data_IF_267092676394
#
_entry.id   IF_267092676394
#
_cell.length_a   1.000
_cell.length_b   1.000
_cell.length_c   1.000
_cell.angle_alpha   90.00
_cell.angle_beta   90.00
_cell.angle_gamma   90.00
#
_symmetry.space_group_name_H-M   'P 1'
#
loop_
_entity.id
_entity.type
_entity.pdbx_description
1 polymer ?
#
# COMPACT_ATOMS: atom_id res chain seq x y z
N UNK A 1 26.85 15.93 10.06
CA UNK A 1 25.57 15.61 10.90
C UNK A 1 25.66 14.23 10.51
N UNK A 2 26.24 13.06 10.77
CA UNK A 2 26.21 11.67 9.88
C UNK A 2 25.72 10.68 11.50
N UNK A 3 25.67 11.24 12.63
CA UNK A 3 25.71 9.95 13.40
C UNK A 3 24.63 9.23 13.21
N UNK A 4 23.19 9.49 13.01
CA UNK A 4 22.46 8.78 12.78
C UNK A 4 22.07 7.62 11.94
N UNK A 5 22.84 7.89 10.69
CA UNK A 5 22.74 6.96 9.87
C UNK A 5 23.56 5.90 10.13
N UNK A 6 24.57 5.76 10.94
CA UNK A 6 25.66 5.37 11.19
C UNK A 6 25.41 4.08 12.67
N UNK A 7 24.09 4.52 13.42
CA UNK A 7 23.40 3.77 14.50
C UNK A 7 22.34 3.06 14.02
N UNK A 8 21.74 3.58 12.91
CA UNK A 8 20.99 2.37 12.28
C UNK A 8 21.86 1.35 11.46
N UNK A 9 22.62 1.95 10.71
CA UNK A 9 23.51 0.46 9.84
C UNK A 9 24.01 -0.50 10.79
N UNK A 10 24.56 0.10 12.34
CA UNK A 10 25.26 -0.84 12.95
C UNK A 10 24.09 -1.88 13.77
N UNK A 11 22.97 -1.16 13.83
CA UNK A 11 21.58 -1.94 14.40
C UNK A 11 21.58 -3.37 13.35
N UNK A 12 21.45 -2.62 12.01
CA UNK A 12 21.13 -3.36 11.28
C UNK A 12 22.12 -4.53 10.67
N UNK A 13 23.10 -4.18 10.80
CA UNK A 13 24.76 -5.66 11.25
C UNK A 13 24.32 -6.50 12.17
N UNK A 14 23.48 -5.83 13.27
CA UNK A 14 23.43 -6.66 14.26
C UNK A 14 21.98 -7.78 14.06
N UNK A 15 20.94 -7.25 13.83
CA UNK A 15 20.08 -7.89 12.60
C UNK A 15 20.44 -8.94 11.91
N UNK A 16 21.85 -8.54 11.07
CA UNK A 16 22.01 -9.53 9.90
C UNK A 16 23.05 -10.69 10.53
N UNK A 17 23.73 -10.68 11.97
CA UNK A 17 24.16 -11.77 12.51
C UNK A 17 23.37 -12.55 13.36
N UNK A 18 22.53 -11.53 13.57
CA UNK A 18 21.37 -12.62 14.34
C UNK A 18 20.84 -14.03 13.20
N UNK A 19 19.71 -13.42 12.54
CA UNK A 19 19.35 -14.02 11.54
C UNK A 19 20.49 -14.56 11.20
N UNK A 20 21.13 -14.83 10.21
CA UNK A 20 22.54 -15.32 9.42
C UNK A 20 23.40 -16.47 10.56
N UNK A 21 23.18 -16.21 11.88
CA UNK A 21 23.59 -16.89 13.23
C UNK A 21 22.41 -18.15 13.60
N UNK A 22 21.11 -18.18 12.75
CA UNK A 22 20.28 -19.24 13.25
C UNK A 22 20.33 -20.35 12.25
N UNK A 23 19.72 -21.38 12.67
CA UNK A 23 19.55 -22.74 11.37
C UNK A 23 18.11 -22.32 11.12
N UNK A 24 18.10 -22.96 9.89
CA UNK A 24 17.03 -22.80 8.74
C UNK A 24 15.61 -22.58 9.97
N UNK A 25 15.04 -23.68 10.48
CA UNK A 25 14.39 -24.13 10.90
C UNK A 25 13.83 -22.80 12.18
N UNK A 26 14.79 -22.47 13.16
CA UNK A 26 14.00 -21.29 13.61
C UNK A 26 14.41 -19.61 12.77
N UNK A 27 14.79 -19.73 11.53
CA UNK A 27 14.74 -18.47 10.65
C UNK A 27 13.79 -18.54 9.89
N UNK A 28 13.14 -19.30 9.15
CA UNK A 28 11.80 -19.58 9.17
C UNK A 28 10.17 -19.30 9.41
N UNK A 29 10.82 -19.71 11.26
CA UNK A 29 9.88 -19.69 11.88
C UNK A 29 9.17 -17.54 12.07
N UNK A 30 10.80 -17.30 11.86
CA UNK A 30 10.88 -15.79 12.26
C UNK A 30 10.39 -15.28 11.33
N UNK A 31 10.97 -15.71 9.91
CA UNK A 31 10.22 -14.99 8.49
C UNK A 31 8.31 -14.76 8.49
N UNK A 32 8.32 -16.32 8.89
CA UNK A 32 6.47 -16.28 8.66
C UNK A 32 6.30 -15.53 9.55
N UNK A 33 6.57 -15.86 10.91
CA UNK A 33 5.46 -15.19 12.21
C UNK A 33 5.87 -13.59 12.17
N UNK A 34 7.09 -12.79 11.94
CA UNK A 34 7.63 -11.73 11.91
C UNK A 34 7.16 -10.95 10.85
N UNK A 35 8.66 -11.36 9.61
CA UNK A 35 8.81 -10.46 8.85
C UNK A 35 7.39 -10.38 8.30
N UNK A 36 7.17 -11.36 7.85
CA UNK A 36 5.53 -11.55 6.69
C UNK A 36 4.34 -10.77 7.47
N UNK A 37 4.23 -10.67 8.49
CA UNK A 37 3.28 -9.82 9.53
C UNK A 37 3.86 -8.57 9.03
N UNK A 38 5.03 -7.97 9.50
CA UNK A 38 5.57 -6.45 9.23
C UNK A 38 5.43 -5.92 7.46
N UNK A 39 5.77 -7.29 7.08
CA UNK A 39 5.69 -6.77 5.74
C UNK A 39 3.94 -6.21 5.27
N UNK A 40 3.54 -7.39 5.73
CA UNK A 40 1.72 -6.73 5.37
C UNK A 40 1.18 -5.20 5.83
N UNK A 41 1.96 -5.13 7.35
CA UNK A 41 1.49 -4.17 7.85
C UNK A 41 2.17 -2.74 7.39
N UNK A 42 3.25 -2.98 6.70
CA UNK A 42 3.72 -1.59 5.98
C UNK A 42 3.40 -1.90 4.50
N UNK A 43 3.06 -2.46 3.74
CA UNK A 43 2.27 -2.31 2.61
C UNK A 43 0.82 -1.62 2.79
N UNK A 44 0.20 -2.16 3.87
CA UNK A 44 -0.93 -1.14 4.47
C UNK A 44 -0.51 0.18 5.07
N UNK A 45 0.31 0.82 5.15
CA UNK A 45 0.55 1.97 6.09
C UNK A 45 0.97 2.46 4.44
N UNK A 46 2.00 1.90 3.14
CA UNK A 46 2.41 2.63 2.22
C UNK A 46 1.09 2.93 1.34
N UNK A 47 -0.04 1.79 1.15
CA UNK A 47 -0.95 2.05 0.60
C UNK A 47 -2.22 2.66 0.89
N UNK A 48 -2.16 3.30 2.12
CA UNK A 48 -2.78 4.10 2.82
C UNK A 48 -2.29 5.41 2.59
N UNK A 49 -1.30 5.93 3.03
CA UNK A 49 -0.28 6.55 2.40
C UNK A 49 -0.57 7.16 0.84
N UNK A 50 -0.37 6.27 0.13
CA UNK A 50 -0.71 6.72 -1.10
C UNK A 50 -2.19 7.07 -1.62
N UNK A 51 -2.97 6.58 -0.76
CA UNK A 51 -4.56 6.97 -0.83
C UNK A 51 -4.80 8.23 -0.23
N UNK A 52 -4.40 8.25 0.85
CA UNK A 52 -4.19 10.23 1.18
C UNK A 52 -3.59 11.17 0.33
N UNK A 53 -2.27 10.61 -0.20
CA UNK A 53 -1.73 11.70 -1.44
C UNK A 53 -2.16 11.87 -2.45
N UNK A 54 -2.82 10.98 -2.97
CA UNK A 54 -3.88 10.91 -4.42
C UNK A 54 -5.12 11.84 -4.31
N UNK A 55 -6.02 11.21 -2.76
CA UNK A 55 -7.11 12.09 -2.32
C UNK A 55 -6.37 13.71 -1.91
N UNK A 56 -5.51 13.99 -1.49
CA UNK A 56 -4.62 15.21 -1.01
C UNK A 56 -4.39 16.01 -2.43
N UNK A 57 -4.49 15.34 -3.61
CA UNK A 57 -4.08 15.80 -5.20
C UNK A 57 -5.08 16.05 -5.79
N UNK A 58 -6.18 15.80 -4.98
CA UNK A 58 -7.71 16.41 -5.82
C UNK A 58 -8.34 15.06 -6.67
N UNK A 59 -7.61 14.31 -6.94
CA UNK A 59 -7.85 12.98 -8.04
C UNK A 59 -9.05 11.95 -7.24
N UNK A 60 -10.03 12.94 -6.65
CA UNK A 60 -11.02 12.43 -6.28
C UNK A 60 -12.53 13.41 -7.42
N UNK A 61 -12.13 12.60 -8.60
CA UNK A 61 -13.23 13.13 -9.55
C UNK A 61 -13.98 11.50 -9.89
N UNK A 62 -14.95 11.82 -9.51
CA UNK A 62 -15.37 10.40 -10.32
C UNK A 62 -15.80 10.32 -11.12
N UNK A 63 -15.45 9.49 -11.88
CA UNK A 63 -15.51 9.09 -13.33
C UNK A 63 -17.21 9.28 -13.49
N UNK A 64 -17.54 10.45 -14.30
CA UNK A 64 -18.88 10.58 -14.49
C UNK A 64 -19.63 9.87 -15.81
N UNK A 65 -18.52 8.79 -15.86
CA UNK A 65 -19.35 7.68 -16.66
C UNK A 65 -19.93 6.98 -15.78
N UNK A 66 -20.66 6.61 -14.56
CA UNK A 66 -21.44 5.53 -14.38
C UNK A 66 -22.74 6.79 -14.03
N UNK A 67 -22.54 8.06 -14.01
CA UNK A 67 -23.63 8.95 -13.83
C UNK A 67 -24.15 8.80 -15.66
N UNK A 68 -24.14 7.91 -16.36
CA UNK A 68 -25.01 8.21 -17.65
C UNK A 68 -26.57 8.49 -17.26
N UNK A 69 -27.32 9.49 -17.06
CA UNK A 69 -28.68 9.58 -16.34
C UNK A 69 -29.36 8.64 -17.82
N UNK A 70 -29.99 7.37 -17.62
CA UNK A 70 -30.85 6.91 -18.24
C UNK A 70 -31.30 8.10 -19.03
N UNK A 71 -31.24 8.28 -20.06
CA UNK A 71 -32.17 9.60 -20.91
C UNK A 71 -33.20 9.38 -21.03
N UNK A 72 -34.60 10.09 -20.44
CA UNK A 72 -35.73 9.98 -20.75
C UNK A 72 -35.96 9.44 -21.75
N UNK A 73 -36.79 8.20 -22.34
CA UNK A 73 -37.62 7.81 -23.49
C UNK A 73 -39.04 8.77 -23.48
N UNK A 74 -38.78 9.52 -24.20
CA UNK A 74 -39.97 10.27 -25.25
C UNK A 74 -39.90 10.81 -26.13
N UNK A 75 -40.48 11.47 -27.08
CA UNK A 75 -41.22 10.66 -27.44
C UNK A 75 -41.42 10.85 -29.34
N UNK A 76 -41.49 9.58 -29.69
CA UNK A 76 -41.92 9.34 -31.35
C UNK A 76 -43.09 9.98 -31.70
N UNK A 77 -43.31 10.82 -31.86
CA UNK A 77 -44.78 11.52 -32.45
C UNK A 77 -44.22 12.51 -33.88
N UNK A 78 -44.06 12.14 -34.60
CA UNK A 78 -44.06 12.92 -35.49
C UNK A 78 -44.49 11.42 -37.23
N UNK A 79 -45.47 11.76 -37.66
CA UNK A 79 -46.00 10.82 -38.67
C UNK A 79 -47.11 10.87 -38.73
N UNK A 80 -48.27 11.76 -39.58
CA UNK A 80 -49.14 12.24 -40.16
C UNK A 80 -48.95 12.88 -41.47
#
# INVERSE_FOLDING_TARGET
MVEPVHAIARWWDGIELWITGLPFVPQSIVVLLVVVPAAFGLARIVDGVLATILHLLGRDRPSEMDAVPAAPDSPITEGH
#
